data_IF_658423580958
#
_entry.id   IF_658423580958
#
_cell.length_a   1.000
_cell.length_b   1.000
_cell.length_c   1.000
_cell.angle_alpha   90.00
_cell.angle_beta   90.00
_cell.angle_gamma   90.00
#
_symmetry.space_group_name_H-M   'P 1'
#
loop_
_entity.id
_entity.type
_entity.pdbx_description
1 polymer ?
#
# COMPACT_ATOMS: atom_id res chain seq x y z
N UNK A 1 12.59 -18.23 32.80
CA UNK A 1 11.83 -17.80 32.00
C UNK A 1 11.40 -19.05 30.91
N UNK A 2 9.84 -19.39 31.08
CA UNK A 2 9.31 -20.74 30.66
C UNK A 2 9.64 -20.47 28.71
N UNK A 3 10.18 -20.79 27.80
CA UNK A 3 10.69 -21.00 26.87
C UNK A 3 8.83 -20.90 25.93
N UNK A 4 8.92 -20.45 24.41
CA UNK A 4 7.41 -20.74 24.22
C UNK A 4 7.36 -22.12 23.81
N UNK A 5 8.09 -22.87 23.41
CA UNK A 5 8.22 -24.35 23.66
C UNK A 5 7.24 -24.90 24.30
N UNK A 6 7.48 -24.76 26.09
CA UNK A 6 7.22 -25.36 26.84
C UNK A 6 5.52 -24.84 27.12
N UNK A 7 5.43 -23.60 26.80
CA UNK A 7 3.88 -22.66 26.85
C UNK A 7 3.08 -23.56 25.40
N UNK A 8 3.64 -24.08 24.41
CA UNK A 8 2.84 -24.75 23.74
C UNK A 8 2.68 -26.44 23.90
N UNK A 9 3.30 -26.75 24.90
CA UNK A 9 3.35 -28.27 25.39
C UNK A 9 1.89 -28.22 26.13
N UNK A 10 2.12 -27.19 27.20
CA UNK A 10 1.14 -26.67 28.59
C UNK A 10 -0.33 -27.26 27.42
N UNK A 11 -0.53 -26.21 27.02
CA UNK A 11 -1.79 -26.33 26.45
C UNK A 11 -2.24 -27.51 25.17
N UNK A 12 -1.14 -27.93 25.21
CA UNK A 12 -1.34 -29.33 24.21
C UNK A 12 -1.97 -30.05 25.27
N UNK A 13 -1.50 -30.55 26.18
CA UNK A 13 -1.85 -31.19 27.83
C UNK A 13 -3.25 -31.16 28.15
N UNK A 14 -3.27 -29.79 28.50
CA UNK A 14 -4.77 -29.16 28.68
C UNK A 14 -6.08 -29.60 27.39
N UNK A 15 -5.79 -29.76 26.38
CA UNK A 15 -6.64 -30.12 25.15
C UNK A 15 -6.50 -31.57 24.68
N UNK A 16 -5.70 -32.17 25.07
CA UNK A 16 -5.59 -33.81 24.82
C UNK A 16 -6.70 -34.55 25.44
N UNK A 17 -7.42 -35.25 24.65
CA UNK A 17 -8.00 -36.53 25.05
C UNK A 17 -7.59 -37.51 24.62
N UNK A 18 -7.63 -37.93 25.26
CA UNK A 18 -6.90 -39.76 25.81
C UNK A 18 -8.01 -41.10 25.05
N UNK A 19 -9.50 -40.53 24.94
CA UNK A 19 -10.47 -41.22 24.86
C UNK A 19 -10.44 -41.48 22.86
N UNK A 20 -10.06 -40.88 22.62
CA UNK A 20 -9.75 -40.84 20.90
C UNK A 20 -8.53 -41.77 20.75
N UNK A 21 -7.89 -42.46 21.33
CA UNK A 21 -6.80 -43.49 20.89
C UNK A 21 -5.75 -43.19 20.20
N UNK A 22 -5.44 -41.53 20.06
CA UNK A 22 -4.84 -41.09 19.19
C UNK A 22 -3.11 -41.32 20.52
N UNK A 23 -1.80 -41.35 20.15
CA UNK A 23 -0.63 -41.15 21.33
C UNK A 23 -0.51 -39.79 21.17
N UNK A 24 -0.10 -38.91 22.55
CA UNK A 24 -0.13 -37.81 22.93
C UNK A 24 1.15 -36.96 21.80
N UNK A 25 2.17 -37.58 21.64
CA UNK A 25 3.00 -37.69 21.21
C UNK A 25 2.89 -36.54 19.84
N UNK A 26 2.13 -37.39 19.11
CA UNK A 26 1.62 -36.78 18.17
C UNK A 26 0.95 -35.33 17.76
N UNK A 27 -0.31 -34.97 18.48
CA UNK A 27 -0.95 -34.06 19.27
C UNK A 27 0.18 -32.96 19.22
N UNK A 28 1.16 -33.19 20.51
CA UNK A 28 2.22 -31.97 21.25
C UNK A 28 2.83 -31.52 20.39
N UNK A 29 3.11 -32.60 19.35
CA UNK A 29 4.31 -32.16 18.46
C UNK A 29 3.81 -31.34 17.49
N UNK A 30 2.72 -31.26 16.73
CA UNK A 30 2.00 -30.82 16.32
C UNK A 30 1.62 -29.30 16.40
N UNK A 31 0.96 -29.27 18.06
CA UNK A 31 0.81 -28.00 18.85
C UNK A 31 2.09 -26.93 18.57
N UNK A 32 3.60 -27.38 18.88
CA UNK A 32 4.81 -27.43 19.21
C UNK A 32 4.92 -26.29 17.95
N UNK A 33 4.66 -27.17 16.66
CA UNK A 33 5.14 -26.94 15.20
C UNK A 33 4.25 -25.39 14.76
N UNK A 34 3.14 -25.40 15.08
CA UNK A 34 1.97 -24.80 14.57
C UNK A 34 2.52 -23.14 15.59
N UNK A 35 3.02 -23.45 16.50
CA UNK A 35 2.97 -22.05 17.95
C UNK A 35 4.38 -22.03 16.93
N UNK A 36 5.76 -22.26 16.80
CA UNK A 36 7.09 -22.05 16.44
C UNK A 36 6.59 -21.85 14.96
N UNK A 37 5.50 -22.19 13.94
CA UNK A 37 4.84 -21.30 12.83
C UNK A 37 4.85 -19.66 13.33
N UNK A 38 4.06 -19.49 13.63
CA UNK A 38 3.68 -18.33 14.43
C UNK A 38 3.95 -17.37 15.33
N UNK A 39 5.35 -18.03 15.92
CA UNK A 39 6.40 -17.07 16.50
C UNK A 39 7.08 -16.23 15.54
N UNK A 40 7.92 -17.24 14.74
CA UNK A 40 8.93 -16.79 14.13
C UNK A 40 8.99 -15.57 13.16
N UNK A 41 7.53 -15.24 12.57
CA UNK A 41 6.96 -14.03 11.76
C UNK A 41 7.25 -12.75 12.82
N UNK A 42 6.79 -13.14 14.02
CA UNK A 42 6.60 -12.36 15.10
C UNK A 42 7.81 -11.95 15.89
N UNK A 43 8.92 -12.49 16.09
CA UNK A 43 10.63 -12.40 16.74
C UNK A 43 10.97 -11.91 15.72
N UNK A 44 11.20 -11.86 14.49
CA UNK A 44 11.65 -11.56 12.92
C UNK A 44 11.67 -10.01 13.16
N UNK A 45 10.11 -9.73 13.09
CA UNK A 45 9.49 -8.42 13.05
C UNK A 45 10.39 -7.54 14.25
N UNK A 46 10.51 -8.15 15.68
CA UNK A 46 11.27 -7.37 16.64
C UNK A 46 12.35 -7.12 16.24
N UNK A 47 13.26 -8.49 16.14
CA UNK A 47 14.37 -7.98 15.60
C UNK A 47 14.92 -6.92 14.91
N UNK A 48 14.52 -6.24 13.51
CA UNK A 48 14.96 -5.80 12.71
C UNK A 48 14.46 -4.30 13.03
N UNK A 49 13.59 -4.39 14.04
CA UNK A 49 13.39 -2.65 14.62
C UNK A 49 14.75 -2.10 15.47
N UNK A 50 15.85 -3.29 15.85
CA UNK A 50 17.05 -2.94 16.73
C UNK A 50 18.35 -3.44 16.68
N UNK A 51 18.21 -3.25 15.19
CA UNK A 51 19.65 -3.70 14.74
C UNK A 51 20.39 -2.34 14.53
N UNK A 52 20.90 -1.77 16.07
CA UNK A 52 21.70 -0.45 15.99
C UNK A 52 22.96 -0.97 15.55
N UNK A 53 23.42 -1.64 14.53
CA UNK A 53 25.11 -1.63 13.83
C UNK A 53 24.87 -0.88 12.10
N UNK A 54 24.01 -0.34 12.13
CA UNK A 54 24.22 0.71 10.96
C UNK A 54 24.90 1.88 11.17
N UNK A 55 25.27 2.48 12.24
CA UNK A 55 25.19 3.82 13.17
C UNK A 55 26.36 4.69 12.19
N UNK A 56 27.15 3.90 11.55
CA UNK A 56 28.74 4.10 11.29
C UNK A 56 28.65 4.56 9.52
N UNK A 57 27.25 4.14 9.01
CA UNK A 57 27.16 3.74 7.37
C UNK A 57 26.16 4.96 7.15
N UNK A 58 25.37 5.79 8.54
CA UNK A 58 24.56 6.34 7.97
C UNK A 58 25.58 8.26 7.94
N UNK A 59 26.66 8.49 8.37
CA UNK A 59 27.50 9.67 8.03
C UNK A 59 28.14 9.86 7.06
N UNK A 60 28.19 8.84 6.16
CA UNK A 60 28.71 8.73 4.81
C UNK A 60 27.32 9.29 3.42
N UNK A 61 26.24 9.17 3.75
CA UNK A 61 25.55 9.47 2.50
C UNK A 61 25.66 10.87 2.73
N UNK A 62 26.20 11.78 2.07
CA UNK A 62 25.69 12.82 1.81
C UNK A 62 23.71 12.99 2.24
N UNK A 63 23.37 14.15 3.00
CA UNK A 63 21.93 14.29 3.07
C UNK A 63 21.60 14.76 1.97
N UNK A 64 21.50 14.53 0.29
CA UNK A 64 20.62 14.91 -0.64
C UNK A 64 19.50 15.11 -0.26
N UNK A 65 19.41 15.68 0.97
CA UNK A 65 17.64 15.89 1.47
C UNK A 65 17.88 16.97 -0.01
N UNK A 66 16.84 16.60 -1.02
CA UNK A 66 16.01 17.58 -1.93
C UNK A 66 15.54 18.46 -1.65
N UNK A 67 16.35 19.21 -1.93
CA UNK A 67 16.30 20.82 -1.36
C UNK A 67 14.16 21.17 -1.24
N UNK A 68 13.92 21.82 -0.53
CA UNK A 68 12.41 22.19 -0.13
C UNK A 68 12.22 22.32 -1.71
N UNK A 69 12.80 23.29 -1.76
CA UNK A 69 12.78 23.91 -3.37
C UNK A 69 12.19 23.57 -4.45
N UNK A 70 13.22 22.68 -5.17
CA UNK A 70 13.68 21.68 -5.79
C UNK A 70 12.00 21.12 -6.03
N UNK A 71 11.75 20.40 -4.64
CA UNK A 71 10.73 19.32 -4.54
C UNK A 71 9.44 20.08 -5.02
N UNK A 72 9.18 21.33 -4.43
CA UNK A 72 7.83 21.59 -4.89
C UNK A 72 8.05 22.56 -6.21
N UNK A 73 9.20 22.98 -6.89
CA UNK A 73 9.36 23.28 -8.50
C UNK A 73 8.96 21.96 -9.40
N UNK A 74 9.20 20.25 -8.56
CA UNK A 74 9.02 19.21 -9.16
C UNK A 74 7.58 18.64 -9.33
N UNK A 75 6.45 19.14 -8.11
CA UNK A 75 5.66 19.26 -7.79
C UNK A 75 4.91 19.66 -8.64
N UNK A 76 4.87 20.89 -8.79
CA UNK A 76 4.72 22.00 -9.62
C UNK A 76 4.30 21.14 -11.30
N UNK A 77 5.72 21.00 -11.71
CA UNK A 77 5.76 21.02 -13.11
C UNK A 77 5.35 19.39 -13.26
N UNK A 78 4.68 18.49 -12.46
CA UNK A 78 4.33 17.31 -12.91
C UNK A 78 3.06 17.61 -12.35
N UNK A 79 2.31 18.26 -11.75
CA UNK A 79 1.00 19.15 -11.76
C UNK A 79 0.58 19.58 -13.05
N UNK A 80 1.77 20.74 -13.72
CA UNK A 80 1.14 21.35 -15.38
C UNK A 80 0.69 20.15 -15.81
N UNK A 81 2.07 19.49 -16.26
CA UNK A 81 2.24 18.32 -16.56
C UNK A 81 0.62 17.10 -16.66
N UNK A 82 0.26 16.56 -15.76
CA UNK A 82 -1.02 16.11 -15.64
C UNK A 82 -2.19 17.27 -16.25
N UNK A 83 -2.43 18.55 -15.92
CA UNK A 83 -3.13 19.02 -16.24
C UNK A 83 -3.68 19.34 -18.12
N UNK A 84 -2.22 19.39 -18.40
CA UNK A 84 -2.08 19.24 -20.11
C UNK A 84 -2.79 17.83 -20.42
N UNK A 85 -2.08 16.57 -20.13
CA UNK A 85 -2.92 15.53 -20.72
C UNK A 85 -4.08 15.44 -20.50
N UNK A 86 -4.85 15.65 -19.03
CA UNK A 86 -6.33 15.60 -18.90
C UNK A 86 -6.90 16.93 -20.37
N UNK A 87 -6.54 17.63 -20.60
CA UNK A 87 -7.18 18.65 -21.58
C UNK A 87 -7.36 17.91 -22.92
N UNK A 88 -6.98 16.71 -22.85
CA UNK A 88 -7.01 16.20 -24.38
C UNK A 88 -8.16 15.14 -23.85
N UNK A 89 -8.78 14.91 -23.14
CA UNK A 89 -9.60 14.21 -22.33
C UNK A 89 -11.40 15.21 -23.01
N UNK A 90 -12.19 14.38 -22.97
CA UNK A 90 -14.07 14.96 -23.07
C UNK A 90 -14.15 15.69 -21.67
N UNK A 91 -14.49 16.93 -21.75
CA UNK A 91 -14.67 17.64 -20.43
C UNK A 91 -15.52 17.07 -18.97
N UNK A 92 -16.87 15.99 -19.88
CA UNK A 92 -17.11 15.58 -18.80
C UNK A 92 -16.01 13.95 -18.05
N UNK A 93 -15.04 13.66 -19.24
CA UNK A 93 -14.30 12.54 -18.33
C UNK A 93 -13.41 13.40 -17.55
N UNK A 94 -12.83 14.48 -17.88
CA UNK A 94 -11.68 15.19 -17.17
C UNK A 94 -12.44 16.30 -16.22
N UNK A 95 -13.67 16.40 -15.77
CA UNK A 95 -14.55 16.84 -14.53
C UNK A 95 -14.54 15.28 -13.34
N UNK A 96 -14.71 14.53 -13.96
CA UNK A 96 -15.05 13.39 -13.28
C UNK A 96 -13.56 12.48 -12.49
N UNK A 97 -12.23 12.57 -13.52
CA UNK A 97 -11.13 12.15 -12.79
C UNK A 97 -10.54 13.22 -11.99
N UNK A 98 -10.79 14.54 -12.18
CA UNK A 98 -10.50 15.75 -11.48
C UNK A 98 -11.04 15.55 -9.79
N UNK A 99 -12.35 15.46 -9.75
CA UNK A 99 -13.06 15.08 -8.81
C UNK A 99 -12.88 14.14 -7.91
N UNK A 100 -12.61 12.72 -8.42
CA UNK A 100 -12.46 12.04 -7.97
C UNK A 100 -10.70 11.61 -7.59
N UNK A 101 -9.54 12.24 -8.06
CA UNK A 101 -8.04 12.53 -7.79
C UNK A 101 -7.73 13.35 -7.10
N UNK A 102 -8.71 14.65 -6.54
CA UNK A 102 -8.45 15.62 -6.11
C UNK A 102 -7.38 16.84 -6.74
N UNK A 103 -7.66 16.56 -7.94
CA UNK A 103 -6.59 17.40 -8.73
C UNK A 103 -6.82 18.89 -8.88
N UNK A 104 -7.83 19.41 -8.27
CA UNK A 104 -7.79 21.02 -7.84
C UNK A 104 -7.18 21.64 -6.87
N UNK A 105 -7.18 22.18 -6.40
CA UNK A 105 -6.29 23.15 -5.11
C UNK A 105 -6.92 23.38 -4.04
N UNK A 106 -7.11 22.48 -2.97
CA UNK A 106 -7.64 22.47 -1.59
C UNK A 106 -8.88 21.31 -1.72
N UNK A 107 -8.84 20.33 -3.00
CA UNK A 107 -10.65 19.57 -3.17
C UNK A 107 -9.38 18.08 -2.35
N UNK A 108 -10.31 17.22 -1.51
CA UNK A 108 -10.35 16.31 -1.66
C UNK A 108 -10.67 15.16 -2.55
N UNK A 109 -10.02 14.23 -2.48
CA UNK A 109 -10.26 13.17 -3.71
C UNK A 109 -12.14 11.98 -3.44
N UNK A 110 -13.11 12.31 -4.19
CA UNK A 110 -13.95 11.96 -3.48
C UNK A 110 -14.30 10.13 -4.12
N UNK A 111 -15.24 9.81 -3.10
CA UNK A 111 -15.59 8.29 -4.25
C UNK A 111 -16.49 8.44 -5.02
N UNK A 112 -16.16 6.89 -5.64
CA UNK A 112 -17.02 7.05 -6.82
C UNK A 112 -18.84 6.91 -7.05
N UNK A 113 -18.95 7.14 -5.30
CA UNK A 113 -20.36 7.05 -5.37
C UNK A 113 -20.95 8.40 -5.03
N UNK A 114 -19.60 9.73 -4.55
CA UNK A 114 -19.87 10.75 -4.18
C UNK A 114 -20.10 11.32 -5.67
N UNK A 115 -18.48 11.70 -6.64
CA UNK A 115 -18.50 11.55 -8.10
C UNK A 115 -20.13 11.14 -8.55
N UNK A 116 -20.24 10.06 -8.63
CA UNK A 116 -21.56 9.15 -9.17
C UNK A 116 -22.77 10.46 -8.75
N UNK A 117 -23.25 10.45 -7.47
CA UNK A 117 -24.13 11.90 -7.19
C UNK A 117 -24.10 12.86 -7.66
N UNK A 118 -22.74 13.42 -7.97
CA UNK A 118 -22.52 15.07 -8.50
C UNK A 118 -22.40 14.55 -9.83
N UNK A 119 -22.28 13.59 -11.19
CA UNK A 119 -23.03 13.63 -12.11
C UNK A 119 -23.64 12.83 -12.38
N UNK A 120 -24.89 12.75 -11.74
CA UNK A 120 -26.32 11.79 -12.15
C UNK A 120 -25.97 10.75 -12.72
N UNK A 121 -24.98 10.25 -12.11
CA UNK A 121 -24.54 8.84 -12.60
C UNK A 121 -24.81 7.42 -11.45
N UNK A 122 -24.54 6.19 -11.87
CA UNK A 122 -24.47 5.45 -10.63
C UNK A 122 -22.79 5.25 -10.54
N UNK A 123 -22.50 4.73 -9.41
CA UNK A 123 -21.16 4.32 -9.64
C UNK A 123 -20.37 3.15 -10.53
N UNK A 124 -21.07 2.66 -10.56
CA UNK A 124 -20.76 1.24 -11.71
C UNK A 124 -20.13 2.22 -12.87
N UNK A 125 -21.38 3.18 -13.22
CA UNK A 125 -21.03 3.93 -14.48
C UNK A 125 -19.69 4.96 -14.18
N UNK A 126 -19.57 5.68 -13.35
CA UNK A 126 -18.03 6.44 -12.86
C UNK A 126 -16.83 5.54 -13.00
N UNK A 127 -16.86 3.73 -12.36
CA UNK A 127 -16.07 3.28 -12.43
C UNK A 127 -15.69 3.24 -13.64
N UNK A 128 -16.64 3.14 -15.07
CA UNK A 128 -16.41 2.36 -16.23
C UNK A 128 -15.92 3.38 -17.13
N UNK A 129 -16.02 4.96 -16.47
CA UNK A 129 -15.86 5.86 -17.40
C UNK A 129 -14.53 6.55 -16.60
N UNK A 130 -13.91 6.35 -15.69
CA UNK A 130 -12.77 6.19 -14.85
C UNK A 130 -11.82 5.30 -15.73
N UNK A 131 -12.05 4.48 -15.77
CA UNK A 131 -11.38 3.20 -16.89
C UNK A 131 -10.85 3.38 -17.76
N UNK A 132 -12.02 3.86 -18.52
CA UNK A 132 -11.96 4.59 -20.29
C UNK A 132 -10.93 5.78 -20.44
N UNK A 133 -11.09 6.20 -19.37
CA UNK A 133 -10.57 8.21 -19.43
C UNK A 133 -8.89 7.41 -19.32
N UNK A 134 -8.73 6.69 -17.80
CA UNK A 134 -7.33 6.40 -17.86
C UNK A 134 -6.50 5.44 -18.90
N UNK A 135 -7.49 4.08 -19.17
CA UNK A 135 -6.38 3.71 -20.90
C UNK A 135 -6.49 4.67 -22.25
N UNK A 136 -7.26 5.64 -21.94
CA UNK A 136 -7.13 7.14 -23.19
C UNK A 136 -5.43 7.57 -22.68
N UNK A 137 -5.57 8.63 -21.38
CA UNK A 137 -4.60 9.47 -20.75
C UNK A 137 -3.27 8.30 -20.85
N UNK A 138 -3.07 7.30 -20.32
CA UNK A 138 -1.97 5.74 -21.36
C UNK A 138 -1.38 5.99 -22.68
N UNK A 139 -2.55 6.21 -23.65
CA UNK A 139 -2.15 6.04 -25.21
C UNK A 139 -1.53 7.44 -25.16
N UNK A 140 -2.01 8.62 -24.65
CA UNK A 140 -1.58 9.71 -24.62
C UNK A 140 -0.55 9.94 -24.37
N UNK A 141 0.05 9.82 -23.12
CA UNK A 141 1.10 9.69 -22.78
C UNK A 141 2.27 8.86 -23.22
N UNK A 142 1.82 7.75 -23.71
CA UNK A 142 2.98 6.67 -24.46
C UNK A 142 3.24 6.93 -25.71
N UNK A 143 2.36 8.49 -26.56
CA UNK A 143 2.51 8.86 -27.68
C UNK A 143 3.44 10.28 -27.48
N UNK A 144 3.63 11.29 -26.46
CA UNK A 144 4.02 12.06 -26.00
C UNK A 144 4.68 11.70 -25.37
N UNK A 145 6.46 12.10 -25.40
CA UNK A 145 6.78 11.88 -24.42
C UNK A 145 7.30 13.08 -23.26
N UNK A 146 6.16 12.95 -22.19
CA UNK A 146 6.41 14.15 -21.17
C UNK A 146 7.45 14.04 -20.24
N UNK A 147 8.41 15.31 -19.90
CA UNK A 147 9.50 14.82 -19.49
C UNK A 147 8.57 14.78 -17.42
N UNK A 148 8.51 14.41 -17.36
CA UNK A 148 8.38 14.38 -15.69
C UNK A 148 9.04 14.50 -15.47
N UNK A 149 9.46 15.67 -14.56
CA UNK A 149 10.55 15.65 -13.58
C UNK A 149 10.48 14.77 -12.53
N UNK A 150 11.42 14.26 -11.77
CA UNK A 150 11.24 13.67 -10.79
C UNK A 150 10.73 11.87 -10.28
N UNK A 151 10.77 11.24 -11.93
CA UNK A 151 10.45 9.58 -11.90
C UNK A 151 11.44 9.18 -12.96
#
# INVERSE_FOLDING_TARGET
>A
MISDGNMSLIRAIEKFDYTKGFKFSTYASWAIMKNYARSIPAEHTHRERYRTGKDEMFSQSHDEGSNPYQQEMDHQKQRSAVLEILDHLDDREKGILVSRYGLEKGTEPQTLEEVGREFGVTKERIRQLESRALQKLRKIASAEPIDVPGV
#
